data_IF_812113820492
#
_entry.id   IF_812113820492
#
_cell.length_a   1.000
_cell.length_b   1.000
_cell.length_c   1.000
_cell.angle_alpha   90.00
_cell.angle_beta   90.00
_cell.angle_gamma   90.00
#
_symmetry.space_group_name_H-M   'P 1'
#
loop_
_entity.id
_entity.type
_entity.pdbx_description
1 polymer ?
#
# COMPACT_ATOMS: atom_id res chain seq x y z
N UNK A 1 9.68 -2.86 -0.78
CA UNK A 1 9.33 -2.59 0.64
C UNK A 1 9.57 -0.84 0.74
N UNK A 2 10.62 -0.23 0.56
CA UNK A 2 10.53 1.45 1.00
C UNK A 2 9.94 2.51 0.32
N UNK A 3 9.07 2.01 -1.50
CA UNK A 3 7.82 3.11 -1.35
C UNK A 3 6.79 2.95 -0.82
N UNK A 4 6.46 1.51 -0.10
CA UNK A 4 4.83 1.59 0.32
C UNK A 4 5.52 2.18 1.98
N UNK A 5 6.03 2.12 2.64
CA UNK A 5 6.61 2.52 4.09
C UNK A 5 6.34 3.75 3.69
N UNK A 6 6.97 4.87 2.70
CA UNK A 6 6.72 6.19 2.75
C UNK A 6 5.72 6.63 2.11
N UNK A 7 5.38 5.86 1.30
CA UNK A 7 3.94 6.53 0.57
C UNK A 7 2.62 6.59 2.29
N UNK A 8 2.51 5.40 3.03
CA UNK A 8 2.40 5.20 4.44
C UNK A 8 2.64 6.57 5.30
N UNK A 9 3.73 6.89 5.63
CA UNK A 9 3.70 8.25 5.88
C UNK A 9 3.30 9.68 5.84
N UNK A 10 3.40 9.37 4.46
CA UNK A 10 3.05 10.98 3.68
C UNK A 10 1.27 10.54 4.36
N UNK A 11 0.52 9.44 4.32
CA UNK A 11 -0.90 9.88 4.09
C UNK A 11 -1.43 8.91 5.20
N UNK A 12 -0.41 9.53 6.44
CA UNK A 12 -0.94 8.92 8.12
C UNK A 12 -1.41 7.73 7.93
N UNK A 13 -0.77 6.70 7.32
CA UNK A 13 -1.26 5.49 7.53
C UNK A 13 -0.38 4.59 8.48
N UNK A 14 -0.74 3.86 9.64
CA UNK A 14 -0.12 3.05 9.69
C UNK A 14 -0.36 1.33 9.04
N UNK A 15 1.17 1.19 8.81
CA UNK A 15 1.36 -0.05 7.88
C UNK A 15 1.05 -1.55 9.05
N UNK A 16 0.48 -2.48 8.86
CA UNK A 16 -0.50 -3.77 9.55
C UNK A 16 0.15 -4.94 8.73
N UNK A 17 0.90 -5.88 8.09
CA UNK A 17 1.52 -6.25 7.34
C UNK A 17 0.86 -7.83 8.12
N UNK A 18 0.09 -8.52 7.45
CA UNK A 18 -0.59 -9.69 7.62
C UNK A 18 0.28 -11.30 7.03
N UNK A 19 0.73 -10.90 5.73
CA UNK A 19 1.88 -11.47 5.43
C UNK A 19 2.49 -11.18 4.08
N UNK A 20 3.59 -12.01 3.48
CA UNK A 20 4.96 -11.53 2.48
C UNK A 20 5.10 -12.49 1.84
N UNK A 21 5.25 -12.76 -0.05
CA UNK A 21 6.23 -13.58 -0.52
C UNK A 21 7.44 -12.80 -1.16
N UNK A 22 7.66 -13.92 -1.82
CA UNK A 22 8.94 -13.24 -2.99
C UNK A 22 8.10 -11.35 -3.98
N UNK A 23 7.57 -11.83 -4.24
CA UNK A 23 6.63 -10.66 -5.04
C UNK A 23 5.45 -9.91 -4.52
N UNK A 24 5.03 -10.05 -3.60
CA UNK A 24 3.98 -9.38 -2.99
C UNK A 24 4.29 -9.26 -1.57
N UNK A 25 3.81 -7.94 -0.44
CA UNK A 25 2.89 -7.83 0.91
C UNK A 25 1.77 -7.46 1.02
N UNK A 26 1.02 -8.32 1.78
CA UNK A 26 -0.57 -8.10 2.32
C UNK A 26 -0.43 -7.67 3.34
N UNK A 27 -1.65 -6.88 3.39
CA UNK A 27 -2.45 -6.88 5.29
C UNK A 27 -2.98 -5.62 4.96
N UNK A 28 -3.47 -4.53 6.36
CA UNK A 28 -4.21 -3.62 6.41
C UNK A 28 -2.91 -2.15 6.54
N UNK A 29 -3.93 -1.11 6.31
CA UNK A 29 -3.58 0.22 6.21
C UNK A 29 -4.60 0.83 7.07
N UNK A 30 -4.01 1.01 7.99
CA UNK A 30 -4.69 1.70 9.00
C UNK A 30 -4.53 3.48 9.54
N UNK A 31 -5.52 4.01 8.72
CA UNK A 31 -6.11 5.72 8.69
C UNK A 31 -6.71 6.19 10.02
N UNK A 32 -6.74 7.21 10.19
CA UNK A 32 -7.35 8.04 11.02
C UNK A 32 -8.77 7.93 10.62
N UNK A 33 -9.65 6.84 11.39
CA UNK A 33 -10.98 6.54 11.05
C UNK A 33 -11.27 5.19 9.81
N UNK A 34 -10.27 4.85 9.35
CA UNK A 34 -10.63 3.70 8.77
C UNK A 34 -9.61 2.50 8.52
N UNK A 35 -9.71 1.14 8.27
CA UNK A 35 -8.93 -0.05 7.88
C UNK A 35 -9.02 -0.13 6.20
N UNK A 36 -8.18 -0.17 5.91
CA UNK A 36 -8.23 -0.55 4.36
C UNK A 36 -6.90 -1.48 3.53
N UNK A 37 -7.48 -2.68 3.40
CA UNK A 37 -7.00 -3.54 2.78
C UNK A 37 -6.17 -3.27 1.82
N UNK A 38 -4.67 -4.32 1.95
CA UNK A 38 -3.83 -3.33 0.83
C UNK A 38 -2.99 -4.95 0.21
N UNK A 39 -2.55 -4.66 -0.80
CA UNK A 39 -1.65 -5.83 -2.13
C UNK A 39 -1.00 -4.83 -2.68
N UNK A 40 0.58 -5.13 -2.32
CA UNK A 40 1.54 -4.26 -2.95
C UNK A 40 2.49 -5.69 -3.63
N UNK A 41 2.62 -4.76 -5.00
CA UNK A 41 3.70 -6.00 -5.68
C UNK A 41 4.86 -5.37 -5.53
N UNK A 42 5.85 -6.37 -5.23
CA UNK A 42 7.35 -5.87 -5.12
C UNK A 42 7.95 -4.85 -6.92
N UNK A 43 7.87 -6.05 -7.73
CA UNK A 43 8.74 -5.94 -8.89
C UNK A 43 7.96 -4.21 -9.52
N UNK A 44 6.69 -4.12 -9.21
CA UNK A 44 6.12 -3.35 -10.37
C UNK A 44 5.88 -2.16 -9.30
N UNK A 45 6.15 -2.12 -7.79
CA UNK A 45 5.66 -0.45 -6.97
C UNK A 45 3.94 -0.30 -7.04
N UNK A 46 3.21 -1.49 -7.35
CA UNK A 46 1.63 -1.61 -7.57
C UNK A 46 1.25 -1.15 -6.24
N UNK A 47 0.74 -0.79 -5.61
CA UNK A 47 0.07 -0.19 -4.44
C UNK A 47 -1.45 -0.68 -4.65
N UNK A 48 -2.33 -1.97 -4.18
CA UNK A 48 -3.75 -2.48 -4.77
C UNK A 48 -4.43 -1.65 -3.35
N UNK A 49 -5.15 -0.68 -3.13
CA UNK A 49 -6.56 -0.50 -1.81
C UNK A 49 -7.64 -1.08 -2.52
N UNK A 50 -8.37 -1.82 -1.59
CA UNK A 50 -9.31 -1.96 -1.43
C UNK A 50 -10.37 -1.56 -0.80
N UNK A 51 -11.15 -0.78 -1.17
CA UNK A 51 -12.39 0.49 -0.48
C UNK A 51 -13.44 -0.84 -0.57
N UNK A 52 -14.16 -1.04 0.38
CA UNK A 52 -15.84 -1.76 0.30
C UNK A 52 -16.01 -2.29 -0.92
N UNK A 53 -16.39 -1.71 -2.45
CA UNK A 53 -16.74 -2.29 -3.50
C UNK A 53 -15.58 -1.70 -4.67
N UNK A 54 -14.65 -1.37 -4.31
CA UNK A 54 -14.28 -0.67 -5.27
C UNK A 54 -12.90 -0.95 -4.73
N UNK A 55 -11.77 -1.16 -5.94
CA UNK A 55 -10.45 -1.23 -6.09
C UNK A 55 -9.63 0.36 -6.18
N UNK A 56 -8.46 0.37 -5.61
CA UNK A 56 -7.97 1.68 -6.36
C UNK A 56 -6.21 0.80 -6.60
N UNK A 57 -5.34 0.50 -7.77
CA UNK A 57 -3.92 0.39 -7.77
C UNK A 57 -3.66 1.71 -8.38
N UNK A 58 -2.20 1.88 -7.74
CA UNK A 58 -1.59 2.86 -7.43
C UNK A 58 -0.23 2.52 -7.69
N UNK A 59 0.59 2.85 -9.15
CA UNK A 59 1.84 2.94 -8.47
C UNK A 59 2.61 3.50 -8.02
N UNK A 60 3.80 3.44 -7.29
CA UNK A 60 4.75 4.15 -6.64
C UNK A 60 6.05 4.07 -7.17
N UNK A 61 6.59 5.85 -7.22
CA UNK A 61 8.12 5.60 -7.48
C UNK A 61 8.85 5.37 -5.96
N UNK A 62 10.39 5.51 -6.65
CA UNK A 62 10.75 5.04 -5.00
C UNK A 62 11.11 5.40 -3.84
N UNK A 63 10.32 7.18 -3.88
CA UNK A 63 10.06 7.76 -2.55
C UNK A 63 8.72 7.34 -2.35
N UNK A 64 7.99 6.65 -2.99
CA UNK A 64 6.55 6.37 -2.24
C UNK A 64 5.57 7.28 -2.74
N UNK A 65 5.85 8.52 -4.32
CA UNK A 65 5.10 9.19 -4.82
C UNK A 65 4.69 8.43 -5.83
N UNK A 66 2.79 8.68 -5.77
CA UNK A 66 2.11 8.41 -6.85
C UNK A 66 1.91 8.79 -7.87
N UNK A 67 2.49 7.95 -8.80
CA UNK A 67 2.52 8.00 -10.44
C UNK A 67 1.45 8.06 -11.07
N UNK A 68 1.06 9.06 -12.13
CA UNK A 68 0.16 9.45 -12.66
C UNK A 68 -0.32 8.87 -14.13
#
# INVERSE_FOLDING_TARGET
MKPLVLWCRWHDARLRIHGRSEEAVWGELAFPGRVVPFHFRLPTAELTLREEETARTIRLDEMGVELA
#
